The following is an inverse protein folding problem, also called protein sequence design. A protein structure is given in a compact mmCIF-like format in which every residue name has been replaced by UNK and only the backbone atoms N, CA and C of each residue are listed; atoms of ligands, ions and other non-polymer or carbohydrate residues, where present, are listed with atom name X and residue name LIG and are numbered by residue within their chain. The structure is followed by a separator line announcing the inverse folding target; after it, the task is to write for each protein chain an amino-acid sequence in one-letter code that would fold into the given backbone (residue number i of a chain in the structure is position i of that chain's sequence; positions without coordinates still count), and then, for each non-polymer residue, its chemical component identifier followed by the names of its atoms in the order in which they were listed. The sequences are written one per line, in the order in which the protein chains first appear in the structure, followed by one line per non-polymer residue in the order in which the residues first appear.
data_IF_079411065987
#
_entry.id   IF_079411065987
#
_cell.length_a   1.000
_cell.length_b   1.000
_cell.length_c   1.000
_cell.angle_alpha   90.00
_cell.angle_beta   90.00
_cell.angle_gamma   90.00
#
_symmetry.space_group_name_H-M   'P 1'
#
loop_
_entity.id
_entity.type
_entity.pdbx_description
1 polymer ?
#
# COMPACT_ATOMS: atom_id res chain seq x y z
N UNK A 1 24.75 -29.67 -36.10
CA UNK A 1 23.77 -30.30 -35.43
C UNK A 1 24.09 -30.00 -34.03
N UNK A 2 23.90 -29.12 -33.06
CA UNK A 2 24.20 -29.53 -31.67
C UNK A 2 22.81 -30.65 -31.37
N UNK A 3 23.76 -31.48 -30.37
CA UNK A 3 23.40 -32.82 -29.54
C UNK A 3 22.14 -32.64 -28.72
N UNK A 4 20.80 -33.26 -29.47
CA UNK A 4 19.93 -33.19 -27.93
C UNK A 4 20.27 -33.32 -27.11
N UNK A 5 21.07 -34.16 -26.96
CA UNK A 5 22.15 -34.95 -25.54
C UNK A 5 22.36 -33.54 -24.41
N UNK A 6 22.72 -32.57 -25.04
CA UNK A 6 23.46 -31.30 -25.12
C UNK A 6 22.76 -30.33 -24.59
N UNK A 7 21.27 -29.89 -25.45
CA UNK A 7 20.50 -28.92 -25.36
C UNK A 7 19.46 -29.15 -24.18
N UNK A 8 18.96 -30.51 -23.55
CA UNK A 8 17.97 -30.70 -22.74
C UNK A 8 18.71 -30.32 -20.96
N UNK A 9 19.88 -30.53 -20.66
CA UNK A 9 20.12 -30.06 -19.73
C UNK A 9 20.41 -28.69 -18.89
N UNK A 10 21.28 -27.53 -20.44
CA UNK A 10 21.45 -26.46 -20.65
C UNK A 10 19.63 -25.77 -20.65
N UNK A 11 18.65 -26.25 -21.25
CA UNK A 11 17.25 -25.47 -21.31
C UNK A 11 17.00 -25.74 -19.66
N UNK A 12 16.96 -27.30 -19.31
CA UNK A 12 16.76 -27.47 -17.42
C UNK A 12 17.61 -26.42 -16.48
N UNK A 13 18.66 -26.16 -16.68
CA UNK A 13 19.32 -25.00 -15.96
C UNK A 13 18.99 -23.66 -16.41
N UNK A 14 18.69 -23.59 -17.12
CA UNK A 14 18.31 -22.05 -17.39
C UNK A 14 16.86 -21.37 -17.62
N UNK A 15 15.85 -23.26 -17.07
CA UNK A 15 14.65 -22.61 -16.58
C UNK A 15 14.51 -22.42 -15.75
N UNK A 16 15.74 -23.17 -14.38
CA UNK A 16 15.46 -22.98 -13.13
C UNK A 16 16.39 -21.43 -12.86
N UNK A 17 16.94 -20.65 -13.51
CA UNK A 17 17.52 -19.62 -13.32
C UNK A 17 16.98 -18.66 -13.77
N UNK A 18 15.78 -18.73 -14.50
CA UNK A 18 14.81 -17.76 -15.22
C UNK A 18 13.62 -17.76 -13.97
N UNK A 19 13.20 -19.00 -13.55
CA UNK A 19 12.22 -19.20 -12.55
C UNK A 19 12.57 -18.45 -11.28
N UNK A 20 14.27 -18.71 -10.74
CA UNK A 20 14.69 -18.17 -9.84
C UNK A 20 15.05 -16.62 -9.54
N UNK A 21 15.44 -16.06 -10.51
CA UNK A 21 14.92 -14.83 -11.07
C UNK A 21 13.60 -13.83 -11.19
N UNK A 22 12.80 -14.38 -11.66
CA UNK A 22 11.26 -13.92 -11.71
C UNK A 22 10.84 -14.28 -10.16
N UNK A 23 11.17 -15.20 -9.37
CA UNK A 23 10.36 -15.31 -8.00
C UNK A 23 11.38 -14.17 -7.26
N UNK A 24 12.41 -13.76 -7.71
CA UNK A 24 13.21 -13.61 -6.17
C UNK A 24 13.20 -12.06 -5.73
N UNK A 25 12.94 -11.48 -5.13
CA UNK A 25 13.40 -12.06 -3.52
C UNK A 25 12.20 -12.56 -3.13
N UNK A 26 12.26 -13.85 -2.62
CA UNK A 26 10.55 -14.59 -1.95
C UNK A 26 10.87 -14.32 -0.61
N UNK A 27 9.86 -13.00 -0.22
CA UNK A 27 9.67 -12.87 1.00
C UNK A 27 8.31 -13.00 1.17
N UNK A 28 7.97 -14.04 1.27
CA UNK A 28 5.94 -14.86 1.52
C UNK A 28 5.84 -14.29 3.30
N UNK A 29 6.85 -14.03 3.87
CA UNK A 29 6.71 -13.72 5.68
C UNK A 29 7.37 -12.89 6.17
N UNK A 30 7.16 -11.66 5.64
CA UNK A 30 7.68 -10.37 6.01
C UNK A 30 6.98 -9.96 7.70
N UNK A 31 7.86 -9.61 8.40
CA UNK A 31 7.55 -9.38 9.78
C UNK A 31 6.66 -8.10 9.13
N UNK A 32 5.65 -8.07 10.34
CA UNK A 32 5.02 -6.05 10.76
C UNK A 32 5.68 -5.29 11.23
N UNK A 33 6.19 -4.20 10.39
CA UNK A 33 6.90 -3.31 10.81
C UNK A 33 6.39 -2.47 11.66
N UNK A 34 6.04 -3.13 13.21
CA UNK A 34 5.17 -2.52 13.93
C UNK A 34 5.30 -2.57 15.07
N UNK A 35 6.17 -1.75 16.38
CA UNK A 35 6.40 -2.16 17.48
C UNK A 35 6.28 -0.57 18.37
N UNK A 36 5.77 -1.37 19.95
CA UNK A 36 5.61 -0.06 20.43
C UNK A 36 6.56 0.81 20.93
N UNK A 37 6.36 1.53 21.43
CA UNK A 37 7.38 2.42 22.26
C UNK A 37 7.86 1.89 23.32
N UNK A 38 9.35 1.86 24.00
CA UNK A 38 9.19 1.66 25.14
C UNK A 38 9.59 2.66 26.35
N UNK A 39 9.57 3.43 25.90
CA UNK A 39 10.08 4.89 26.81
C UNK A 39 8.81 5.68 27.10
N UNK A 40 7.78 5.78 26.28
CA UNK A 40 6.69 6.27 26.43
C UNK A 40 4.79 5.35 26.39
N UNK A 41 4.33 5.83 26.30
CA UNK A 41 2.52 5.25 25.29
C UNK A 41 2.79 5.87 23.73
N UNK A 42 2.32 4.89 23.27
CA UNK A 42 2.58 5.22 21.48
C UNK A 42 2.77 3.96 20.91
N UNK A 43 3.14 3.87 19.68
CA UNK A 43 3.13 2.79 18.78
C UNK A 43 3.99 3.33 17.24
N UNK A 44 5.43 2.76 17.23
CA UNK A 44 6.00 3.33 15.75
C UNK A 44 5.79 1.72 14.98
N UNK A 45 5.21 2.91 13.52
CA UNK A 45 5.57 2.38 12.08
C UNK A 45 6.90 2.20 11.63
N UNK A 46 7.48 1.64 10.99
CA UNK A 46 9.27 1.62 10.35
C UNK A 46 8.97 1.11 8.83
N UNK A 47 10.19 1.35 8.41
CA UNK A 47 10.14 -0.02 7.22
C UNK A 47 11.66 -0.05 7.20
N UNK A 48 11.60 -1.66 6.97
CA UNK A 48 12.96 -2.17 6.75
C UNK A 48 13.04 -2.43 5.12
N UNK A 49 14.35 -1.64 4.51
CA UNK A 49 14.99 -1.86 3.27
C UNK A 49 15.37 -0.38 2.30
N UNK A 50 15.74 -0.42 1.41
CA UNK A 50 16.04 0.82 0.87
C UNK A 50 14.85 0.89 -0.26
N UNK A 51 14.43 2.10 -0.12
CA UNK A 51 13.26 3.05 -0.80
C UNK A 51 12.95 2.62 -2.13
N UNK A 52 12.33 1.58 -2.18
CA UNK A 52 11.81 0.73 -2.90
C UNK A 52 10.46 0.46 -3.27
N UNK A 53 9.48 0.65 -3.89
CA UNK A 53 7.90 -0.02 -4.12
C UNK A 53 7.70 -1.47 -2.96
N UNK A 54 8.89 -2.17 -2.63
CA UNK A 54 8.91 -3.76 -2.22
C UNK A 54 9.22 -3.57 -0.81
N UNK A 55 9.22 -2.69 -0.23
CA UNK A 55 9.78 -2.56 1.54
C UNK A 55 8.22 -2.43 1.92
N UNK A 56 7.85 -3.62 2.54
CA UNK A 56 6.60 -3.78 3.76
C UNK A 56 6.49 -2.72 5.03
N UNK A 57 6.16 -1.96 5.27
CA UNK A 57 6.08 -0.91 6.20
C UNK A 57 4.87 -2.01 7.14
N UNK A 58 4.66 -1.10 8.32
CA UNK A 58 3.93 -1.50 8.99
C UNK A 58 2.44 -1.26 8.88
N UNK A 59 1.74 -1.94 9.52
CA UNK A 59 -0.23 -2.43 9.39
C UNK A 59 -0.58 -2.59 10.99
N UNK A 60 -1.61 -2.14 11.44
CA UNK A 60 -2.43 -2.29 12.19
C UNK A 60 -4.01 -2.19 11.65
N UNK A 61 -5.02 -3.05 12.13
CA UNK A 61 -6.33 -2.68 11.36
C UNK A 61 -7.25 -2.81 12.86
N UNK A 62 -8.69 -2.34 12.90
CA UNK A 62 -9.37 -2.74 13.43
C UNK A 62 -10.12 -4.66 13.74
N UNK A 63 -10.34 -5.16 14.43
CA UNK A 63 -10.65 -6.53 14.35
C UNK A 63 -12.62 -6.54 14.01
N UNK A 64 -13.24 -5.56 14.24
CA UNK A 64 -14.08 -5.70 13.47
C UNK A 64 -14.60 -4.56 12.48
N UNK A 65 -15.64 -4.32 11.59
CA UNK A 65 -15.73 -3.38 10.86
C UNK A 65 -16.49 -2.30 12.23
N UNK A 66 -16.15 -0.79 11.61
CA UNK A 66 -16.79 0.15 12.48
C UNK A 66 -18.74 0.08 11.70
N UNK A 67 -19.47 -0.08 12.67
CA UNK A 67 -20.95 0.40 11.84
C UNK A 67 -21.45 1.08 12.76
N UNK A 68 -21.23 2.53 11.78
CA UNK A 68 -22.22 3.91 12.41
C UNK A 68 -23.45 3.84 11.97
N UNK A 69 -24.45 3.38 12.72
CA UNK A 69 -25.68 4.04 12.02
C UNK A 69 -26.08 5.10 11.78
N UNK A 70 -25.96 5.57 10.85
CA UNK A 70 -26.07 7.30 10.30
C UNK A 70 -28.17 6.92 10.28
N UNK A 71 -28.01 7.55 11.09
CA UNK A 71 -30.18 7.75 11.37
C UNK A 71 -30.74 8.38 10.10
N UNK A 72 -30.02 8.71 9.08
CA UNK A 72 -30.49 9.60 7.80
C UNK A 72 -29.60 9.63 7.13
N UNK A 73 -29.84 9.36 5.75
CA UNK A 73 -28.72 10.34 4.66
C UNK A 73 -27.69 11.61 4.95
N UNK A 74 -28.20 11.90 5.96
CA UNK A 74 -27.80 13.59 6.21
C UNK A 74 -26.47 13.18 6.60
N UNK A 75 -26.04 14.34 6.36
CA UNK A 75 -24.30 14.46 6.99
C UNK A 75 -24.25 15.01 8.36
N UNK A 76 -23.51 13.92 9.01
CA UNK A 76 -23.36 14.58 10.80
C UNK A 76 -21.74 14.87 10.65
N UNK A 77 -21.77 16.07 11.18
CA UNK A 77 -20.52 16.84 11.61
C UNK A 77 -19.47 15.76 12.23
N UNK A 78 -18.25 15.78 12.10
CA UNK A 78 -17.26 14.51 13.30
C UNK A 78 -16.22 15.77 13.35
N UNK A 79 -15.25 15.38 14.15
CA UNK A 79 -14.01 15.70 14.86
C UNK A 79 -13.04 14.57 14.63
N UNK A 80 -11.89 14.50 14.56
CA UNK A 80 -10.73 13.86 14.43
C UNK A 80 -9.54 14.36 15.45
N UNK A 81 -8.96 13.82 16.10
CA UNK A 81 -7.65 13.86 17.12
C UNK A 81 -6.57 13.13 16.27
N UNK A 82 -5.54 13.41 16.29
CA UNK A 82 -4.47 12.20 15.85
C UNK A 82 -3.57 13.15 16.93
N UNK A 83 -2.71 12.19 17.32
CA UNK A 83 -1.45 12.15 17.98
C UNK A 83 -0.54 12.16 17.00
N UNK A 84 0.73 12.40 16.61
CA UNK A 84 1.21 12.37 15.33
C UNK A 84 2.86 12.73 15.61
N UNK A 85 3.69 12.04 15.04
CA UNK A 85 5.16 12.33 14.68
C UNK A 85 5.35 11.59 13.61
N UNK A 86 5.95 12.34 12.72
CA UNK A 86 6.44 11.70 11.18
C UNK A 86 8.13 11.40 11.24
N UNK A 87 8.55 10.88 10.59
CA UNK A 87 9.83 10.51 11.20
C UNK A 87 10.93 10.57 9.59
N UNK A 88 9.70 10.55 8.44
CA UNK A 88 10.39 10.90 7.08
C UNK A 88 9.46 12.00 6.40
N UNK A 89 9.92 12.79 5.59
CA UNK A 89 9.99 13.67 4.37
C UNK A 89 9.66 12.52 3.26
N UNK A 90 8.81 12.27 3.35
CA UNK A 90 8.01 11.66 2.44
C UNK A 90 8.63 10.90 1.26
N UNK A 91 8.62 9.54 0.69
CA UNK A 91 8.35 8.88 -0.42
C UNK A 91 8.17 9.10 -1.13
N UNK A 92 7.91 8.79 -2.48
CA UNK A 92 7.62 9.53 -4.38
C UNK A 92 6.01 9.06 -4.42
N UNK A 93 5.29 8.76 -2.86
CA UNK A 93 3.63 8.88 -3.08
C UNK A 93 3.14 9.56 -1.69
N UNK A 94 1.70 9.18 -1.83
CA UNK A 94 0.94 9.43 -0.35
C UNK A 94 0.87 8.44 0.31
N UNK A 95 1.26 8.45 1.22
CA UNK A 95 1.42 7.41 2.93
C UNK A 95 0.28 7.30 3.09
N UNK A 96 -0.25 6.38 4.19
CA UNK A 96 -1.46 6.36 4.78
C UNK A 96 -1.13 6.24 6.32
N UNK A 97 -1.41 7.18 6.99
CA UNK A 97 -1.54 7.53 8.70
C UNK A 97 -2.30 6.53 9.04
N UNK A 98 -3.86 7.07 8.29
CA UNK A 98 -5.14 6.31 8.88
C UNK A 98 -6.32 6.40 7.55
N UNK A 99 -6.89 5.29 7.75
CA UNK A 99 -7.25 5.17 6.47
C UNK A 99 -9.04 4.10 7.23
N UNK A 100 -10.26 4.58 6.61
CA UNK A 100 -11.31 3.86 6.83
C UNK A 100 -11.52 2.50 5.53
N UNK A 101 -11.60 1.81 5.67
CA UNK A 101 -12.38 0.53 4.64
C UNK A 101 -13.56 -0.20 4.35
N UNK A 102 -14.55 0.05 3.42
CA UNK A 102 -15.57 -0.32 3.52
C UNK A 102 -16.16 -1.83 2.42
N UNK A 103 -14.93 -2.40 1.70
CA UNK A 103 -15.24 -2.69 0.58
C UNK A 103 -14.81 -2.48 -0.57
N UNK A 104 -15.28 -1.11 -1.00
CA UNK A 104 -15.34 -0.25 -2.47
C UNK A 104 -13.75 0.00 -2.35
N UNK A 105 -13.97 0.54 -3.77
CA UNK A 105 -12.52 0.50 -4.48
C UNK A 105 -11.46 1.82 -3.93
N UNK A 106 -12.11 2.75 -3.48
CA UNK A 106 -11.99 3.72 -2.54
C UNK A 106 -12.05 3.74 -1.23
N UNK A 107 -11.24 3.98 -0.43
CA UNK A 107 -11.39 4.30 1.10
C UNK A 107 -12.47 5.34 1.74
N UNK A 108 -13.69 5.28 1.97
CA UNK A 108 -14.19 6.54 2.95
C UNK A 108 -13.50 7.86 2.82
N UNK A 109 -12.07 7.06 3.74
CA UNK A 109 -11.56 8.55 4.28
C UNK A 109 -10.14 8.24 4.74
N UNK A 110 -9.39 9.10 3.97
CA UNK A 110 -8.28 9.05 4.15
C UNK A 110 -7.05 10.35 4.45
N UNK A 111 -6.61 10.13 6.33
CA UNK A 111 -5.63 10.81 6.24
C UNK A 111 -4.22 10.45 6.31
N UNK A 112 -3.31 10.98 5.48
CA UNK A 112 -2.32 11.07 4.93
C UNK A 112 -0.83 11.96 4.64
N UNK A 113 0.15 11.23 4.26
CA UNK A 113 1.39 12.23 4.41
C UNK A 113 1.98 12.04 2.92
N UNK A 114 2.48 13.57 2.28
CA UNK A 114 2.81 13.42 0.93
C UNK A 114 3.95 14.71 1.44
N UNK A 115 5.34 14.13 1.37
CA UNK A 115 6.35 14.87 2.04
C UNK A 115 6.03 15.50 2.97
N UNK A 116 6.11 16.78 3.64
CA UNK A 116 6.01 17.31 4.78
C UNK A 116 4.39 17.91 4.76
N UNK A 117 3.62 17.62 3.91
CA UNK A 117 1.77 18.09 3.66
C UNK A 117 1.26 16.93 4.27
N UNK A 118 0.33 17.55 5.38
CA UNK A 118 -0.62 16.42 6.11
C UNK A 118 -2.07 16.67 4.74
N UNK A 119 -2.75 15.50 4.41
CA UNK A 119 -3.30 15.20 3.02
C UNK A 119 -4.79 14.35 3.89
N UNK A 120 -5.71 15.23 3.48
CA UNK A 120 -6.92 14.57 3.77
C UNK A 120 -7.82 14.39 3.06
N UNK A 121 -8.39 13.21 2.69
CA UNK A 121 -9.29 13.00 1.57
C UNK A 121 -10.57 11.95 2.12
N UNK A 122 -11.75 12.67 1.53
CA UNK A 122 -12.90 11.82 2.19
C UNK A 122 -13.53 11.60 0.31
N UNK A 123 -14.31 10.30 0.33
CA UNK A 123 -14.78 9.85 -0.68
C UNK A 123 -15.81 11.26 -1.07
N UNK A 124 -16.23 11.28 -2.06
CA UNK A 124 -17.44 11.96 -2.35
C UNK A 124 -18.75 10.72 -2.39
N UNK A 125 -19.58 10.73 -1.46
CA UNK A 125 -20.66 10.24 -0.99
C UNK A 125 -21.62 10.68 -1.91
N UNK A 126 -21.88 11.56 -2.22
CA UNK A 126 -23.11 12.37 -2.93
C UNK A 126 -23.15 11.71 -4.79
N UNK A 127 -21.85 11.50 -4.78
CA UNK A 127 -21.78 10.73 -6.53
C UNK A 127 -21.88 9.40 -5.91
N UNK A 128 -23.49 8.61 -6.75
CA UNK A 128 -23.29 6.80 -6.87
C UNK A 128 -22.08 6.16 -7.43
N UNK A 129 -21.23 6.65 -8.32
CA UNK A 129 -20.14 5.73 -8.66
C UNK A 129 -19.53 5.37 -7.13
N UNK A 130 -18.78 6.46 -6.38
CA UNK A 130 -18.09 6.50 -5.06
C UNK A 130 -16.36 6.64 -5.74
N UNK A 131 -16.61 6.97 -6.82
CA UNK A 131 -15.21 7.17 -7.76
C UNK A 131 -14.31 8.30 -7.73
N UNK A 132 -14.86 9.48 -6.70
CA UNK A 132 -14.34 10.50 -6.59
C UNK A 132 -13.72 10.85 -4.88
N UNK A 133 -12.58 11.72 -4.84
CA UNK A 133 -12.33 12.36 -3.62
C UNK A 133 -12.48 13.79 -3.56
N UNK A 134 -12.65 14.31 -2.19
CA UNK A 134 -12.66 15.66 -2.02
C UNK A 134 -11.16 15.65 -0.73
N UNK A 135 -10.74 16.49 -1.32
CA UNK A 135 -9.37 16.77 -0.93
C UNK A 135 -9.14 17.97 -0.05
N UNK A 136 -8.38 18.00 0.87
CA UNK A 136 -7.56 19.32 1.15
C UNK A 136 -6.14 18.99 2.11
N UNK A 137 -5.14 19.84 1.92
CA UNK A 137 -3.63 19.89 2.46
C UNK A 137 -3.58 20.90 3.64
N UNK A 138 -2.70 20.63 5.00
CA UNK A 138 -1.97 21.61 5.45
C UNK A 138 -0.53 21.36 5.22
N UNK A 139 0.25 22.29 4.00
CA UNK A 139 1.68 22.28 4.07
C UNK A 139 2.27 22.23 5.43
N UNK A 140 3.32 21.76 5.65
CA UNK A 140 3.73 21.57 6.53
C UNK A 140 3.15 21.00 8.00
N UNK A 141 2.40 20.57 7.96
CA UNK A 141 1.33 19.76 8.83
C UNK A 141 1.85 19.09 9.52
N UNK A 142 3.09 18.00 9.30
CA UNK A 142 3.59 17.16 9.42
C UNK A 142 5.64 16.89 8.78
N UNK A 143 5.90 18.31 9.53
CA UNK A 143 7.34 18.07 9.92
C UNK A 143 8.15 17.16 10.56
N UNK A 144 9.35 16.85 9.75
CA UNK A 144 9.65 15.38 10.55
C UNK A 144 10.55 15.66 11.89
N UNK A 145 10.10 14.45 12.86
CA UNK A 145 10.76 14.63 14.14
C UNK A 145 10.03 15.92 14.85
N UNK A 146 8.77 16.08 14.82
CA UNK A 146 7.88 17.09 14.93
C UNK A 146 6.61 16.18 15.82
N UNK A 147 6.63 16.03 16.88
CA UNK A 147 5.55 15.58 18.30
C UNK A 147 4.09 16.74 17.65
N UNK A 148 3.02 16.51 17.07
CA UNK A 148 1.99 17.02 16.87
C UNK A 148 0.54 16.64 17.06
N UNK A 149 0.02 17.45 17.93
CA UNK A 149 -1.95 17.18 17.94
C UNK A 149 -2.84 17.54 16.32
N UNK A 150 -2.64 16.60 15.93
CA UNK A 150 -3.62 17.21 14.57
C UNK A 150 -5.06 17.22 15.14
N UNK A 151 -5.55 18.36 14.69
CA UNK A 151 -7.49 17.77 14.95
C UNK A 151 -7.93 18.19 13.57
N UNK A 152 -8.90 17.65 13.57
CA UNK A 152 -9.90 17.97 12.18
C UNK A 152 -11.08 17.83 12.25
N UNK A 153 -11.45 19.24 12.25
CA UNK A 153 -13.06 19.58 12.57
C UNK A 153 -13.60 19.71 11.50
N UNK A 154 -14.58 18.88 10.91
CA UNK A 154 -15.51 19.17 9.89
C UNK A 154 -17.03 19.30 9.76
N UNK A 155 -17.57 20.66 10.05
CA UNK A 155 -18.93 20.80 10.07
C UNK A 155 -19.62 20.97 8.42
N UNK A 156 -20.97 21.30 8.94
CA UNK A 156 -21.96 22.15 7.69
C UNK A 156 -21.14 22.74 6.72
N UNK A 157 -20.70 23.94 7.08
CA UNK A 157 -20.00 24.68 6.37
C UNK A 157 -18.62 25.09 6.13
N UNK A 158 -17.86 24.46 6.98
CA UNK A 158 -16.49 24.44 6.67
C UNK A 158 -15.38 23.34 7.37
N UNK A 159 -14.51 23.25 7.08
CA UNK A 159 -13.95 22.38 7.59
C UNK A 159 -12.27 23.26 8.55
N UNK A 160 -11.53 22.56 9.63
CA UNK A 160 -11.30 23.57 10.26
C UNK A 160 -10.04 22.40 10.48
N UNK A 161 -8.40 22.86 10.34
CA UNK A 161 -7.15 22.05 10.55
C UNK A 161 -7.00 22.55 12.27
N UNK A 162 -6.82 22.37 13.36
CA UNK A 162 -5.96 22.85 14.17
C UNK A 162 -4.62 21.73 14.23
N UNK A 163 -3.94 22.57 15.43
CA UNK A 163 -2.51 22.17 15.33
C UNK A 163 -1.91 22.57 16.88
N UNK A 164 -1.73 21.55 17.57
CA UNK A 164 -1.46 21.06 19.07
C UNK A 164 -2.74 22.46 19.61
N UNK A 165 -3.73 22.47 19.36
CA UNK A 165 -4.80 23.37 20.02
C UNK A 165 -5.45 24.35 19.32
N UNK A 166 -4.47 24.96 18.17
CA UNK A 166 -4.45 26.16 17.69
C UNK A 166 -5.35 26.06 16.09
N UNK A 167 -6.37 27.21 15.59
CA UNK A 167 -6.41 26.84 14.69
C UNK A 167 -4.94 26.97 13.19
N UNK A 168 -4.84 26.00 12.45
CA UNK A 168 -4.26 26.70 11.26
C UNK A 168 -4.29 26.48 10.23
N UNK A 169 -5.87 26.53 10.00
CA UNK A 169 -6.21 26.24 8.40
C UNK A 169 -8.05 26.42 8.65
N UNK A 170 -8.47 27.45 8.08
CA UNK A 170 -10.04 27.12 7.63
C UNK A 170 -10.22 27.13 6.41
N UNK A 171 -11.11 26.16 5.75
CA UNK A 171 -11.82 26.09 4.54
C UNK A 171 -13.32 25.74 4.35
N UNK A 172 -13.45 26.45 3.24
CA UNK A 172 -14.97 26.77 2.96
C UNK A 172 -15.18 25.52 2.45
N UNK A 173 -14.97 24.55 2.60
CA UNK A 173 -15.41 23.54 1.83
C UNK A 173 -16.40 22.91 2.84
N UNK A 174 -17.90 22.47 2.29
CA UNK A 174 -19.09 21.79 2.93
C UNK A 174 -18.75 20.71 3.36
N UNK A 175 -19.45 20.25 4.55
CA UNK A 175 -19.27 18.59 4.96
C UNK A 175 -18.31 17.81 4.30
N UNK A 176 -16.99 17.95 4.28
CA UNK A 176 -15.64 17.20 3.92
C UNK A 176 -15.83 15.78 4.85
N UNK A 177 -15.75 15.93 5.71
CA UNK A 177 -15.85 15.06 6.43
C UNK A 177 -17.19 14.87 7.50
N UNK A 178 -17.81 13.12 7.57
CA UNK A 178 -19.07 13.64 8.44
C UNK A 178 -18.55 12.00 9.22
N UNK A 179 -19.43 11.82 9.65
CA UNK A 179 -19.65 10.44 10.53
C UNK A 179 -19.64 9.26 9.69
N UNK A 180 -20.54 9.83 8.07
CA UNK A 180 -20.41 8.24 7.60
C UNK A 180 -19.31 7.71 6.85
N UNK A 181 -18.03 8.45 7.07
CA UNK A 181 -17.22 8.50 6.58
C UNK A 181 -16.38 7.24 7.88
N UNK A 182 -16.78 7.44 8.47
CA UNK A 182 -15.96 6.50 9.73
C UNK A 182 -16.37 5.11 9.18
N UNK A 183 -16.55 4.55 8.16
CA UNK A 183 -17.33 3.02 7.93
C UNK A 183 -16.66 2.09 7.61
N UNK A 184 -16.25 0.70 8.08
CA UNK A 184 -15.77 -0.49 7.76
C UNK A 184 -14.58 -0.61 8.44
N UNK A 185 -13.39 -1.32 8.40
CA UNK A 185 -12.20 -1.28 9.07
C UNK A 185 -11.28 0.06 9.04
N UNK A 186 -10.68 0.28 10.08
CA UNK A 186 -9.94 1.68 10.72
C UNK A 186 -8.54 0.75 10.06
N UNK A 187 -7.68 1.47 9.39
CA UNK A 187 -6.38 0.89 8.86
C UNK A 187 -5.18 1.88 9.51
N UNK A 188 -4.51 1.61 10.25
CA UNK A 188 -3.27 2.49 10.23
C UNK A 188 -1.63 1.76 9.73
N UNK A 189 -1.08 3.11 9.81
CA UNK A 189 0.24 3.16 9.01
C UNK A 189 0.62 2.60 7.40
N UNK A 190 -0.25 2.10 6.94
CA UNK A 190 -0.26 2.04 5.64
C UNK A 190 -1.94 2.09 4.77
N UNK A 191 -1.62 1.77 3.59
CA UNK A 191 -3.27 1.76 2.76
C UNK A 191 -3.83 0.05 3.23
N UNK A 192 -4.95 -0.19 3.12
CA UNK A 192 -5.49 -1.40 3.28
C UNK A 192 -5.09 -2.72 2.02
N UNK A 193 -4.40 -2.21 0.90
CA UNK A 193 -3.34 -2.73 0.58
C UNK A 193 -2.14 -2.93 0.08
N UNK A 194 -2.02 -2.64 1.59
CA UNK A 194 -0.29 -2.79 1.53
C UNK A 194 0.82 -1.86 1.03
N UNK A 195 0.83 -1.28 0.28
CA UNK A 195 1.47 -0.31 -0.86
C UNK A 195 1.87 0.99 -0.31
N UNK A 196 0.93 1.58 0.92
CA UNK A 196 1.20 3.33 0.68
C UNK A 196 1.68 3.49 2.86
N UNK A 197 2.86 2.50 2.91
CA UNK A 197 3.29 2.32 4.30
C UNK A 197 3.65 3.95 4.57
N UNK A 198 3.47 4.29 5.89
CA UNK A 198 4.25 5.39 6.62
C UNK A 198 4.84 4.92 7.75
N UNK A 199 5.82 6.33 8.06
CA UNK A 199 7.38 5.88 9.40
C UNK A 199 6.71 7.01 10.19
N UNK A 200 6.19 6.65 11.44
CA UNK A 200 6.52 7.30 12.50
C UNK A 200 5.67 7.04 13.68
N UNK A 201 5.34 7.83 14.84
CA UNK A 201 4.92 7.35 15.67
C UNK A 201 3.65 7.95 15.51
N UNK A 202 2.64 6.75 16.44
CA UNK A 202 1.71 7.64 16.97
C UNK A 202 1.21 7.41 18.90
N UNK A 203 0.92 8.33 19.04
CA UNK A 203 0.55 8.49 20.47
C UNK A 203 -1.03 8.78 20.63
N UNK A 204 -1.60 8.88 19.69
CA UNK A 204 -3.10 8.95 19.95
C UNK A 204 -4.23 9.15 19.11
N UNK A 205 -5.11 8.31 19.10
CA UNK A 205 -6.21 8.51 18.10
C UNK A 205 -7.32 9.02 18.56
N UNK A 206 -8.38 9.81 18.05
CA UNK A 206 -9.98 9.71 18.73
C UNK A 206 -10.50 10.89 17.80
N UNK A 207 -11.83 9.71 17.45
CA UNK A 207 -12.63 9.65 16.16
C UNK A 207 -14.33 10.55 17.76
N UNK A 208 -14.67 11.76 16.70
CA UNK A 208 -15.70 12.40 17.84
C UNK A 208 -17.10 11.84 16.53
N UNK A 209 -18.21 11.96 16.33
CA UNK A 209 -19.87 12.04 16.34
C UNK A 209 -20.31 13.11 16.29
N UNK A 210 -19.35 14.65 17.11
CA UNK A 210 -19.63 15.66 17.03
C UNK A 210 -18.41 16.85 16.46
N UNK A 211 -19.07 17.63 16.07
CA UNK A 211 -17.56 19.22 16.12
C UNK A 211 -17.85 19.60 17.55
N UNK A 212 -16.05 19.49 17.76
CA UNK A 212 -15.70 20.39 18.85
C UNK A 212 -15.70 21.47 19.05
N UNK A 213 -15.48 22.13 19.73
CA UNK A 213 -15.51 23.61 19.95
C UNK A 213 -13.47 24.23 20.14
N UNK A 214 -13.44 25.14 19.80
CA UNK A 214 -12.17 25.59 19.59
C UNK A 214 -11.44 25.56 20.86
N UNK A 215 -12.29 25.59 22.26
CA UNK A 215 -12.19 25.59 23.34
C UNK A 215 -11.50 24.64 23.59
N UNK A 216 -12.79 22.97 23.41
CA UNK A 216 -12.01 21.90 23.80
C UNK A 216 -11.07 21.10 23.22
N UNK A 217 -11.20 22.00 21.48
CA UNK A 217 -9.84 21.23 21.32
C UNK A 217 -8.39 21.84 21.84
N UNK A 218 -8.05 23.00 22.45
CA UNK A 218 -7.54 23.49 23.28
C UNK A 218 -6.91 22.69 24.80
N UNK A 219 -8.39 22.57 25.15
CA UNK A 219 -8.48 21.45 26.38
C UNK A 219 -7.38 20.26 26.33
N UNK A 220 -8.38 19.60 25.45
CA UNK A 220 -7.85 18.34 25.04
C UNK A 220 -6.20 17.99 24.47
N UNK A 221 -6.00 19.61 23.75
CA UNK A 221 -4.45 19.64 23.66
C UNK A 221 -3.70 19.35 24.91
N UNK A 222 -4.12 20.04 25.56
CA UNK A 222 -3.35 20.09 27.22
C UNK A 222 -2.93 18.71 27.79
N UNK A 223 -4.69 18.34 27.69
CA UNK A 223 -4.64 16.73 28.39
C UNK A 223 -3.68 15.84 27.79
N UNK A 224 -3.78 15.57 26.11
CA UNK A 224 -2.79 14.70 25.47
C UNK A 224 -1.48 14.98 25.80
N UNK A 225 -1.22 16.29 26.03
CA UNK A 225 0.41 16.41 25.99
C UNK A 225 0.57 16.38 27.16
N UNK A 226 -0.26 16.42 28.63
CA UNK A 226 0.70 16.71 29.62
C UNK A 226 -0.08 15.36 30.45
N UNK A 227 -0.60 14.67 29.92
CA UNK A 227 -0.92 13.10 30.48
C UNK A 227 -0.16 12.53 30.93
N UNK A 228 -0.48 12.55 32.39
CA UNK A 228 0.11 11.52 33.48
C UNK A 228 0.40 10.19 32.91
N UNK A 229 1.70 9.68 33.27
CA UNK A 229 1.98 8.38 33.67
C UNK A 229 1.46 7.58 34.23
N UNK A 230 0.80 6.40 33.51
CA UNK A 230 -0.26 5.39 33.95
C UNK A 230 -1.31 6.05 34.53
N UNK A 231 -2.14 7.00 34.32
CA UNK A 231 -3.65 7.43 34.49
C UNK A 231 -4.42 7.03 33.02
N UNK A 232 -5.48 7.02 33.76
CA UNK A 232 -6.60 6.99 32.30
C UNK A 232 -6.84 7.71 31.83
N UNK A 233 -6.46 7.87 30.47
CA UNK A 233 -7.24 9.33 29.24
C UNK A 233 -8.87 9.79 29.35
N UNK A 234 -9.35 10.52 30.61
CA UNK A 234 -10.58 10.53 30.50
C UNK A 234 -10.79 12.19 29.47
N UNK A 235 -11.31 11.77 28.34
CA UNK A 235 -11.58 13.01 27.67
C UNK A 235 -13.37 13.43 27.47
N UNK A 236 -13.63 14.43 27.31
CA UNK A 236 -14.92 14.73 27.61
C UNK A 236 -15.06 15.84 26.70
N UNK A 237 -15.92 15.97 25.85
CA UNK A 237 -16.93 14.83 25.68
C UNK A 237 -16.31 13.67 24.78
N UNK A 238 -17.09 12.83 25.31
CA UNK A 238 -17.02 11.05 25.08
C UNK A 238 -16.54 10.88 23.59
N UNK A 239 -15.54 10.22 23.02
CA UNK A 239 -15.36 9.99 21.98
C UNK A 239 -16.13 9.03 21.11
N UNK A 240 -15.99 8.78 20.01
CA UNK A 240 -16.71 7.52 19.42
C UNK A 240 -15.76 6.71 19.45
N UNK A 241 -14.61 6.74 19.57
CA UNK A 241 -13.47 5.65 19.43
C UNK A 241 -11.96 6.64 19.71
N UNK A 242 -11.59 5.92 20.87
CA UNK A 242 -10.12 6.33 21.39
C UNK A 242 -9.43 5.43 21.87
N UNK A 243 -8.38 5.38 20.83
CA UNK A 243 -6.65 4.27 20.97
C UNK A 243 -5.87 5.37 21.79
N UNK A 244 -5.39 5.22 23.32
CA UNK A 244 -4.17 6.02 23.74
C UNK A 244 -2.63 5.40 23.75
N UNK A 245 -2.78 3.83 22.76
CA UNK A 245 -1.39 3.11 22.96
C UNK A 245 -0.79 2.94 23.98
N UNK A 246 -1.34 2.87 25.20
CA UNK A 246 -0.55 2.75 26.56
C UNK A 246 -1.09 1.29 26.57
N UNK A 247 -1.07 0.32 26.40
CA UNK A 247 -0.40 -1.28 26.16
C UNK A 247 1.10 -1.45 26.58
N UNK A 248 1.74 -0.61 25.52
CA UNK A 248 2.75 -1.17 25.59
C UNK A 248 3.84 -2.32 25.02
N UNK A 249 2.97 -3.66 24.82
CA UNK A 249 3.21 -4.83 24.47
C UNK A 249 1.75 -5.47 24.50
N UNK A 250 2.15 -6.61 24.04
CA UNK A 250 1.67 -7.40 23.48
C UNK A 250 1.19 -7.18 21.85
N UNK A 251 -0.25 -7.83 21.31
CA UNK A 251 -1.03 -7.75 20.02
C UNK A 251 -2.28 -7.15 19.64
N UNK A 252 -2.62 -6.37 20.42
CA UNK A 252 -3.53 -5.75 20.83
C UNK A 252 -3.76 -4.10 20.98
N UNK A 253 -4.14 -3.23 20.15
CA UNK A 253 -4.39 -1.91 21.11
C UNK A 253 -5.95 -1.78 21.49
N UNK A 254 -6.32 -1.31 22.45
CA UNK A 254 -7.45 -1.49 22.99
C UNK A 254 -8.28 -0.20 23.14
N UNK A 255 -9.61 0.03 22.47
CA UNK A 255 -10.55 1.02 22.41
C UNK A 255 -11.01 0.99 23.77
N UNK A 256 -10.66 2.44 24.53
CA UNK A 256 -10.80 2.97 25.41
C UNK A 256 -12.16 3.31 26.24
N UNK A 257 -13.24 3.14 24.62
CA UNK A 257 -14.50 3.54 25.04
C UNK A 257 -15.42 2.36 25.16
N UNK A 258 -16.01 2.09 25.25
CA UNK A 258 -17.29 0.54 25.53
C UNK A 258 -17.79 0.47 24.04
N UNK A 259 -16.68 0.01 23.60
CA UNK A 259 -17.30 -0.58 22.24
C UNK A 259 -16.40 -1.29 21.86
N UNK A 260 -16.51 -2.51 20.69
CA UNK A 260 -15.71 -3.99 20.66
C UNK A 260 -14.93 -3.44 19.31
N UNK A 261 -13.83 -2.57 19.12
CA UNK A 261 -13.42 -2.56 18.27
C UNK A 261 -11.86 -1.85 18.23
N UNK A 262 -11.07 -3.09 18.91
CA UNK A 262 -10.03 -3.17 18.97
C UNK A 262 -8.92 -2.77 17.90
N UNK A 263 -7.68 -2.42 18.01
CA UNK A 263 -7.13 -3.17 17.29
C UNK A 263 -6.03 -4.20 16.87
N UNK A 264 -5.73 -5.06 16.22
CA UNK A 264 -4.88 -5.99 16.01
C UNK A 264 -3.41 -5.60 15.20
N UNK A 265 -2.34 -6.31 16.14
CA UNK A 265 -1.21 -6.04 15.46
C UNK A 265 -0.89 -7.16 14.81
N UNK A 266 -0.66 -7.83 13.80
CA UNK A 266 -0.01 -9.33 13.31
C UNK A 266 1.35 -9.39 13.76
N UNK A 267 2.28 -10.35 14.11
CA UNK A 267 3.70 -10.81 13.80
C UNK A 267 3.94 -10.66 12.58
N UNK A 268 3.11 -11.16 11.70
CA UNK A 268 3.14 -11.29 9.95
C UNK A 268 2.69 -10.21 9.34
N UNK A 269 3.31 -9.43 8.29
CA UNK A 269 2.68 -8.04 7.55
C UNK A 269 1.35 -9.01 6.88
N UNK A 270 0.09 -8.55 6.87
CA UNK A 270 -0.60 -8.75 6.04
C UNK A 270 -1.54 -7.84 5.70
N UNK A 271 -1.82 -7.22 4.72
CA UNK A 271 -2.74 -6.30 4.20
C UNK A 271 -4.24 -6.76 4.27
N UNK A 272 -4.73 -5.57 4.74
CA UNK A 272 -6.75 -5.69 4.61
C UNK A 272 -7.14 -6.39 3.62
N UNK A 273 -6.98 -5.62 2.66
CA UNK A 273 -7.20 -6.25 1.38
C UNK A 273 -5.95 -6.75 0.60
N UNK A 274 -6.08 -8.01 -0.44
CA UNK A 274 -5.41 -8.21 -1.45
C UNK A 274 -6.18 -7.58 -3.05
N UNK A 275 -5.36 -6.86 -3.73
CA UNK A 275 -5.64 -6.63 -4.57
C UNK A 275 -5.46 -8.60 -5.73
N UNK A 276 -6.31 -8.45 -6.58
CA UNK A 276 -6.45 -10.04 -7.02
C UNK A 276 -6.47 -9.78 -8.33
N UNK A 277 -6.81 -8.41 -8.69
CA UNK A 277 -7.28 -8.00 -10.19
C UNK A 277 -5.66 -7.71 -10.75
N UNK A 278 -5.38 -8.18 -11.77
CA UNK A 278 -4.47 -7.33 -12.72
C UNK A 278 -5.24 -6.30 -13.26
N UNK A 279 -4.69 -5.74 -12.93
CA UNK A 279 -5.19 -4.07 -13.86
C UNK A 279 -4.10 -3.52 -15.26
N UNK A 280 -4.74 -4.01 -16.07
CA UNK A 280 -4.03 -3.80 -17.43
C UNK A 280 -3.61 -2.85 -17.80
N UNK A 281 -4.02 -1.27 -17.30
CA UNK A 281 -4.06 -0.01 -18.13
C UNK A 281 -3.59 1.15 -16.90
N UNK A 282 -3.24 0.56 -15.36
CA UNK A 282 -2.75 1.99 -14.90
C UNK A 282 -1.27 2.12 -14.55
N UNK A 283 -0.58 1.16 -15.49
CA UNK A 283 1.17 1.33 -15.39
C UNK A 283 2.03 1.88 -16.20
N UNK A 284 1.31 3.11 -16.91
CA UNK A 284 1.55 3.59 -18.17
C UNK A 284 2.29 5.42 -17.62
N UNK A 285 3.01 5.01 -16.14
CA UNK A 285 3.30 6.25 -16.29
C UNK A 285 4.87 6.20 -16.63
N UNK A 286 5.16 6.85 -17.52
CA UNK A 286 6.50 6.96 -18.57
C UNK A 286 7.44 7.47 -17.20
N UNK A 287 8.36 6.76 -16.45
CA UNK A 287 9.52 6.91 -15.73
C UNK A 287 10.85 6.34 -16.11
N UNK A 288 11.81 7.13 -16.01
CA UNK A 288 13.14 6.48 -16.10
C UNK A 288 13.32 4.91 -15.53
N UNK A 289 12.66 4.33 -14.21
CA UNK A 289 13.00 3.06 -13.91
C UNK A 289 11.76 2.07 -14.65
N UNK A 290 11.07 2.60 -15.49
CA UNK A 290 9.78 1.92 -16.32
C UNK A 290 10.44 1.27 -17.20
N UNK A 291 11.81 1.87 -17.85
CA UNK A 291 12.41 1.30 -19.21
C UNK A 291 13.46 0.41 -18.19
N UNK A 292 13.72 0.46 -17.55
CA UNK A 292 14.78 -0.62 -16.91
C UNK A 292 14.04 -1.82 -16.80
N UNK A 293 12.75 -1.94 -16.01
CA UNK A 293 12.13 -2.68 -15.40
C UNK A 293 11.44 -3.67 -16.84
N UNK A 294 11.22 -2.92 -18.15
CA UNK A 294 10.93 -3.39 -18.65
C UNK A 294 12.23 -4.29 -19.96
N UNK A 295 13.04 -4.12 -19.73
CA UNK A 295 14.59 -4.67 -20.47
C UNK A 295 14.69 -5.72 -19.84
N UNK A 296 15.20 -5.59 -18.38
CA UNK A 296 15.19 -6.18 -17.18
C UNK A 296 14.05 -7.76 -17.58
N UNK A 297 12.63 -7.52 -17.66
CA UNK A 297 11.47 -8.54 -18.27
C UNK A 297 11.98 -9.38 -19.39
N UNK A 298 12.26 -8.51 -20.45
CA UNK A 298 12.74 -8.88 -21.76
C UNK A 298 13.88 -9.55 -21.83
N UNK A 299 15.42 -9.38 -20.93
CA UNK A 299 16.70 -9.89 -20.74
C UNK A 299 16.53 -10.82 -20.21
N UNK A 300 15.46 -10.98 -19.17
CA UNK A 300 15.42 -12.29 -18.44
C UNK A 300 14.97 -13.60 -19.07
N UNK A 301 13.86 -13.70 -19.78
CA UNK A 301 13.58 -14.75 -20.39
C UNK A 301 14.07 -14.72 -21.56
N UNK A 302 15.11 -14.07 -22.37
CA UNK A 302 15.55 -14.17 -23.42
C UNK A 302 16.24 -15.24 -23.97
N UNK A 303 17.79 -16.15 -22.66
CA UNK A 303 18.09 -17.02 -22.22
C UNK A 303 17.32 -18.28 -22.62
N UNK A 304 16.08 -18.22 -21.97
CA UNK A 304 14.71 -19.48 -21.65
C UNK A 304 14.83 -19.57 -23.18
N UNK A 305 14.09 -18.53 -24.00
CA UNK A 305 13.31 -18.53 -25.00
C UNK A 305 14.35 -19.72 -26.14
N UNK A 306 15.48 -18.89 -25.98
CA UNK A 306 16.52 -19.42 -26.67
C UNK A 306 17.19 -20.79 -26.81
N UNK A 307 17.13 -20.82 -25.34
CA UNK A 307 17.24 -22.79 -25.63
C UNK A 307 16.36 -23.64 -25.91
N UNK A 308 15.02 -23.07 -25.69
CA UNK A 308 13.67 -23.71 -26.08
C UNK A 308 13.73 -23.73 -27.06
N UNK A 309 14.19 -22.41 -27.95
CA UNK A 309 14.15 -23.12 -29.65
C UNK A 309 15.00 -24.23 -29.98
N UNK A 310 15.57 -23.92 -29.45
CA UNK A 310 17.25 -25.07 -30.35
C UNK A 310 16.89 -26.07 -30.07
N UNK A 311 16.22 -26.85 -28.73
CA UNK A 311 15.94 -27.82 -28.19
C UNK A 311 14.63 -28.46 -29.31
N UNK A 312 13.60 -27.62 -29.55
CA UNK A 312 12.73 -27.80 -30.44
C UNK A 312 13.04 -27.80 -32.07
N UNK A 313 13.92 -26.80 -32.38
CA UNK A 313 14.51 -26.92 -33.62
C UNK A 313 15.82 -28.26 -33.74
N UNK A 314 16.07 -29.04 -33.03
CA UNK A 314 16.50 -30.23 -33.02
C UNK A 314 16.21 -31.20 -33.54
N UNK A 315 14.91 -31.29 -33.53
CA UNK A 315 13.81 -32.26 -33.28
C UNK A 315 13.39 -32.42 -34.98
N UNK A 316 13.51 -33.09 -35.68
CA UNK A 316 13.29 -33.14 -36.73
C UNK A 316 11.72 -32.97 -37.49
N UNK A 317 11.10 -33.56 -36.51
CA UNK A 317 9.43 -34.12 -36.32
C UNK A 317 8.98 -32.70 -36.04
N UNK A 318 9.63 -31.60 -35.72
CA UNK A 318 8.84 -30.31 -35.22
C UNK A 318 9.74 -29.30 -36.39
N UNK A 319 8.27 -28.54 -37.09
CA UNK A 319 8.93 -27.80 -37.89
C UNK A 319 9.10 -26.40 -37.42
N UNK A 320 9.87 -25.53 -37.92
CA UNK A 320 10.49 -24.27 -37.59
C UNK A 320 9.41 -23.03 -36.89
N UNK A 321 8.32 -23.34 -37.97
CA UNK A 321 7.27 -22.48 -37.62
C UNK A 321 6.41 -23.05 -36.23
N UNK A 322 6.25 -24.65 -35.50
CA UNK A 322 5.72 -25.07 -34.69
C UNK A 322 6.97 -24.73 -33.35
N UNK A 323 8.14 -24.90 -33.51
CA UNK A 323 8.93 -24.73 -32.99
C UNK A 323 9.33 -23.03 -32.16
N UNK A 324 8.57 -21.85 -33.13
CA UNK A 324 9.07 -20.93 -32.71
C UNK A 324 7.82 -20.80 -31.66
N UNK A 325 6.38 -20.97 -32.41
CA UNK A 325 5.31 -20.84 -31.47
C UNK A 325 5.20 -21.16 -30.28
N UNK A 326 5.63 -22.83 -30.25
CA UNK A 326 5.76 -23.49 -28.60
C UNK A 326 6.80 -22.91 -27.75
N UNK A 327 7.44 -22.00 -28.35
CA UNK A 327 8.67 -20.93 -27.55
C UNK A 327 8.03 -20.30 -27.21
N UNK A 328 7.22 -19.02 -27.82
CA UNK A 328 5.81 -18.15 -27.19
C UNK A 328 5.06 -18.69 -26.30
N UNK A 329 4.54 -19.81 -26.29
CA UNK A 329 3.28 -20.28 -25.99
C UNK A 329 3.93 -20.39 -24.16
N UNK A 330 5.57 -21.41 -24.23
CA UNK A 330 6.02 -21.94 -22.91
C UNK A 330 6.39 -20.41 -22.58
N UNK A 331 7.00 -19.68 -23.16
CA UNK A 331 7.43 -17.79 -22.32
C UNK A 331 6.63 -17.90 -21.66
N UNK A 332 5.32 -17.56 -22.15
CA UNK A 332 4.00 -16.72 -21.67
C UNK A 332 3.37 -17.87 -20.52
N UNK A 333 3.29 -18.65 -20.35
CA UNK A 333 2.73 -19.89 -19.60
C UNK A 333 3.81 -19.97 -18.29
N UNK A 334 5.19 -19.99 -18.95
CA UNK A 334 6.19 -19.51 -17.42
C UNK A 334 5.75 -17.80 -16.85
N UNK A 335 5.96 -17.08 -17.32
CA UNK A 335 5.71 -16.09 -17.14
C UNK A 335 4.31 -15.45 -16.27
N UNK A 336 3.25 -16.60 -16.63
CA UNK A 336 2.01 -16.55 -15.95
C UNK A 336 2.33 -17.63 -14.58
N UNK A 337 3.01 -18.59 -14.28
CA UNK A 337 3.27 -19.23 -13.17
C UNK A 337 3.74 -18.06 -12.42
N UNK A 338 4.92 -17.50 -12.94
CA UNK A 338 5.96 -16.69 -11.90
C UNK A 338 5.08 -15.41 -11.47
N UNK A 339 4.04 -14.90 -11.97
CA UNK A 339 3.00 -13.91 -11.41
C UNK A 339 1.49 -14.29 -11.07
N UNK A 340 1.31 -15.76 -10.65
CA UNK A 340 0.59 -16.20 -9.81
C UNK A 340 1.33 -16.50 -8.65
N UNK A 341 2.35 -17.05 -8.87
CA UNK A 341 3.18 -17.25 -8.12
C UNK A 341 3.44 -16.22 -6.82
N UNK A 342 4.08 -14.74 -7.59
CA UNK A 342 4.59 -13.56 -6.95
C UNK A 342 3.16 -12.80 -6.22
N UNK A 343 1.84 -13.26 -6.75
CA UNK A 343 0.07 -13.06 -5.86
C UNK A 343 0.20 -13.58 -4.50
N UNK A 344 1.41 -14.52 -3.89
CA UNK A 344 1.54 -14.74 -2.38
C UNK A 344 2.74 -13.77 -1.77
N UNK A 345 3.15 -12.91 -2.35
CA UNK A 345 4.01 -11.80 -1.71
C UNK A 345 3.28 -10.57 -1.44
N UNK A 346 3.73 -10.45 -0.02
CA UNK A 346 2.21 -9.38 0.93
C UNK A 346 2.27 -7.94 -0.10
N UNK A 347 3.28 -7.90 -0.77
CA UNK A 347 3.59 -6.11 -1.00
C UNK A 347 3.48 -6.35 -2.81
N UNK A 348 3.26 -7.13 -3.43
CA UNK A 348 3.27 -7.42 -4.66
C UNK A 348 2.15 -6.89 -5.31
N UNK A 349 1.74 -6.13 -6.47
CA UNK A 349 0.31 -6.31 -7.03
C UNK A 349 0.82 -6.84 -8.75
N UNK A 350 0.07 -7.69 -9.22
CA UNK A 350 0.38 -8.07 -10.24
C UNK A 350 0.60 -6.81 -11.76
N UNK A 351 1.52 -7.10 -12.30
CA UNK A 351 1.53 -6.45 -13.53
C UNK A 351 1.81 -7.18 -14.90
N UNK A 352 0.21 -6.70 -15.68
CA UNK A 352 0.18 -7.24 -16.96
C UNK A 352 1.39 -6.62 -18.17
N UNK A 353 2.51 -5.90 -17.87
CA UNK A 353 3.27 -5.27 -18.35
C UNK A 353 4.26 -6.55 -18.38
N UNK A 354 4.84 -7.26 -17.14
CA UNK A 354 5.59 -8.26 -16.70
C UNK A 354 4.82 -9.42 -17.89
N UNK A 355 3.75 -10.24 -17.62
CA UNK A 355 3.42 -10.71 -18.94
C UNK A 355 3.57 -10.52 -20.37
N UNK A 356 3.47 -9.19 -20.49
CA UNK A 356 3.61 -8.47 -22.24
C UNK A 356 5.27 -8.66 -22.56
N UNK A 357 5.64 -8.01 -21.47
CA UNK A 357 7.12 -7.81 -21.96
C UNK A 357 8.16 -9.61 -21.79
N UNK A 358 7.73 -10.15 -21.31
CA UNK A 358 8.07 -11.42 -21.20
C UNK A 358 7.56 -12.35 -22.33
N UNK A 359 6.57 -12.15 -22.83
CA UNK A 359 6.01 -12.95 -24.27
C UNK A 359 6.71 -12.40 -25.32
N UNK A 360 7.47 -10.85 -25.10
CA UNK A 360 7.77 -10.38 -26.44
C UNK A 360 9.67 -10.65 -26.30
N UNK A 361 9.68 -10.86 -25.66
CA UNK A 361 11.06 -12.07 -25.20
C UNK A 361 11.54 -13.15 -26.53
N UNK A 362 10.19 -13.64 -26.39
CA UNK A 362 10.43 -15.19 -27.06
C UNK A 362 10.21 -14.68 -28.47
N UNK A 363 9.95 -13.41 -29.14
CA UNK A 363 10.00 -12.91 -30.37
C UNK A 363 11.23 -12.42 -30.73
N UNK A 364 11.91 -11.83 -30.00
CA UNK A 364 13.51 -11.03 -29.85
C UNK A 364 14.43 -12.41 -30.05
N UNK A 365 13.76 -13.53 -29.10
CA UNK A 365 14.97 -14.44 -29.55
C UNK A 365 14.78 -15.15 -30.61
N UNK A 366 13.74 -15.66 -31.50
CA UNK A 366 13.10 -15.99 -32.24
C UNK A 366 14.51 -15.21 -34.04
N UNK A 367 13.73 -13.69 -33.61
CA UNK A 367 14.69 -12.76 -34.28
C UNK A 367 16.28 -12.92 -34.27
N UNK A 368 16.59 -12.94 -33.08
CA UNK A 368 17.96 -12.96 -33.20
C UNK A 368 18.66 -14.25 -33.24
N UNK A 369 18.27 -15.52 -33.04
CA UNK A 369 18.42 -16.63 -33.99
C UNK A 369 18.53 -16.60 -35.32
N UNK A 370 17.44 -15.83 -36.37
CA UNK A 370 17.43 -15.95 -37.87
C UNK A 370 18.42 -14.66 -37.94
N UNK A 371 18.79 -14.12 -37.33
CA UNK A 371 19.96 -13.01 -37.51
C UNK A 371 21.24 -13.37 -37.86
N UNK A 372 21.31 -14.46 -36.47
CA UNK A 372 23.16 -15.31 -36.63
C UNK A 372 22.84 -15.79 -37.65
N UNK A 373 21.99 -16.72 -37.98
CA UNK A 373 22.01 -18.10 -39.31
C UNK A 373 22.28 -17.32 -40.41
N UNK A 374 21.40 -16.33 -40.82
CA UNK A 374 21.95 -15.72 -41.97
C UNK A 374 23.09 -14.76 -42.18
N UNK A 375 23.94 -14.68 -41.00
CA UNK A 375 25.21 -14.10 -40.90
C UNK A 375 25.68 -15.37 -41.21
N UNK A 376 26.06 -16.43 -40.71
CA UNK A 376 26.89 -17.85 -40.88
C UNK A 376 26.12 -18.27 -42.40
N UNK A 377 24.97 -17.98 -42.97
CA UNK A 377 24.69 -18.51 -44.60
C UNK A 377 25.78 -17.60 -45.54
N UNK A 378 26.01 -16.14 -45.13
CA UNK A 378 27.01 -15.06 -45.86
C UNK A 378 28.25 -15.24 -45.89
N UNK A 379 28.97 -16.10 -45.22
CA UNK A 379 30.17 -16.24 -44.45
C UNK A 379 30.77 -17.83 -44.91
#
# INVERSE_FOLDING_TARGET
MISRKLTLPLLILVSIVTLLFGLWPLNFFSENQVRWLVAQDGIQFYKQGLSTRRASGGVIYSDAPLDVRTGSHRFEPSTIEIYVESHAEGDRGLAHIASFHDGYPRSPLVIGQWKSYLIIRSRDNHNDARDTYREIDLKHGLSTNQKKLITIASGSERTEIYVNGELARSYDIRSLIGVEHFCGYLNLGNSSIGQNAWVGNLYGLALYDKLLTSEQIRQHYMSWANKPVDMPTVIEPEPLLLYTFAERTGASVRNQVDNANHLTIRPLFKALKREVVVRFWREMAWKKWFVADILVNIFGFVPFACCLLMFLAANRHISPRRAAFLTVLAGAILSLIIEISQMGLPTRSPSSLDLLCNTASAALGILALRIVARIKAIR
#
